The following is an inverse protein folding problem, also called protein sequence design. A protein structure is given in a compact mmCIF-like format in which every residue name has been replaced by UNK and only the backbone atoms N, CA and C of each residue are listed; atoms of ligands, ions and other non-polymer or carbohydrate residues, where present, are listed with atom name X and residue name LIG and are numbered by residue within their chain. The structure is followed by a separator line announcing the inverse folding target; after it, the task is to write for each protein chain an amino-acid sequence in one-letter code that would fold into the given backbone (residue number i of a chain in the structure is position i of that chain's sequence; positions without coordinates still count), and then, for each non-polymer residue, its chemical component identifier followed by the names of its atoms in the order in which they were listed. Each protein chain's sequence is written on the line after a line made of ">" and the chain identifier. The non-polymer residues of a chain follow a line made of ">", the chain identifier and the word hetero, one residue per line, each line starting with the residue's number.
data_IF_905831489616
#
_entry.id   IF_905831489616
#
_cell.length_a   1.000
_cell.length_b   1.000
_cell.length_c   1.000
_cell.angle_alpha   90.00
_cell.angle_beta   90.00
_cell.angle_gamma   90.00
#
_symmetry.space_group_name_H-M   'P 1'
#
loop_
_entity.id
_entity.type
_entity.pdbx_description
1 polymer ?
#
# COMPACT_ATOMS: atom_id res chain seq x y z
N UNK A 1 -0.67 -76.08 17.92
CA UNK A 1 -2.08 -74.89 18.46
C UNK A 1 -1.78 -73.50 17.76
N UNK A 2 -0.61 -72.98 18.50
CA UNK A 2 -0.44 -71.67 17.89
C UNK A 2 -0.49 -71.41 16.12
N UNK A 3 -0.03 -72.58 15.53
CA UNK A 3 -0.48 -71.90 13.46
C UNK A 3 -2.28 -71.81 13.58
N UNK A 4 -2.80 -72.58 14.13
CA UNK A 4 -4.34 -72.73 14.06
C UNK A 4 -4.93 -71.18 14.24
N UNK A 5 -4.41 -71.02 15.26
CA UNK A 5 -4.94 -69.05 15.57
C UNK A 5 -4.63 -67.90 14.66
N UNK A 6 -3.43 -68.02 13.85
CA UNK A 6 -3.31 -67.19 13.27
C UNK A 6 -3.74 -67.47 11.95
N UNK A 7 -4.13 -68.36 11.03
CA UNK A 7 -4.79 -68.82 9.92
C UNK A 7 -6.57 -68.36 10.62
N UNK A 8 -7.15 -68.76 11.75
CA UNK A 8 -8.28 -68.33 11.51
C UNK A 8 -8.45 -66.98 11.59
N UNK A 9 -7.26 -65.96 12.28
CA UNK A 9 -8.07 -64.26 12.47
C UNK A 9 -7.69 -64.08 11.40
N UNK A 10 -6.75 -64.42 10.35
CA UNK A 10 -6.49 -63.69 8.83
C UNK A 10 -7.63 -64.27 8.14
N UNK A 11 -8.71 -65.01 8.50
CA UNK A 11 -9.93 -65.22 7.65
C UNK A 11 -10.81 -64.24 8.24
N UNK A 12 -10.73 -63.28 9.36
CA UNK A 12 -11.94 -62.79 9.17
C UNK A 12 -11.72 -61.12 9.64
N UNK A 13 -9.88 -60.98 9.65
CA UNK A 13 -9.92 -59.41 9.27
C UNK A 13 -8.99 -59.41 8.31
N UNK A 14 -9.69 -57.97 7.42
CA UNK A 14 -9.14 -57.60 6.22
C UNK A 14 -7.83 -56.73 6.42
N UNK A 15 -6.75 -57.41 6.52
CA UNK A 15 -5.71 -56.53 6.85
C UNK A 15 -5.49 -54.89 6.14
N UNK A 16 -5.86 -54.92 4.95
CA UNK A 16 -5.88 -53.76 4.34
C UNK A 16 -7.27 -52.90 4.88
N UNK A 17 -8.12 -53.49 5.29
CA UNK A 17 -9.48 -52.75 5.58
C UNK A 17 -8.62 -51.58 6.81
N UNK A 18 -7.92 -52.78 7.80
CA UNK A 18 -7.36 -52.40 8.94
C UNK A 18 -6.62 -50.96 9.31
N UNK A 19 -5.59 -51.68 8.04
CA UNK A 19 -4.41 -50.40 7.78
C UNK A 19 -5.44 -48.68 7.45
N UNK A 20 -5.89 -48.94 6.53
CA UNK A 20 -7.27 -48.22 5.62
C UNK A 20 -8.03 -46.89 7.06
N UNK A 21 -8.39 -48.23 8.03
CA UNK A 21 -9.36 -47.36 8.74
C UNK A 21 -7.94 -46.79 9.86
N UNK A 22 -6.98 -47.32 10.46
CA UNK A 22 -5.99 -46.79 11.16
C UNK A 22 -5.90 -45.59 10.58
N UNK A 23 -5.38 -45.28 9.12
CA UNK A 23 -4.72 -44.27 8.58
C UNK A 23 -5.45 -42.70 8.27
N UNK A 24 -7.13 -43.77 8.35
CA UNK A 24 -7.98 -42.38 8.51
C UNK A 24 -8.31 -42.06 9.64
N UNK A 25 -8.11 -42.90 10.56
CA UNK A 25 -8.07 -42.20 12.44
C UNK A 25 -7.04 -41.70 12.79
N UNK A 26 -5.26 -42.09 11.91
CA UNK A 26 -4.51 -41.24 12.52
C UNK A 26 -4.77 -40.04 11.20
N UNK A 27 -5.30 -40.03 10.19
CA UNK A 27 -5.37 -38.70 9.70
C UNK A 27 -6.17 -37.45 10.24
N UNK A 28 -7.31 -38.41 10.69
CA UNK A 28 -8.76 -37.78 11.67
C UNK A 28 -8.04 -36.91 12.65
N UNK A 29 -7.50 -37.64 13.56
CA UNK A 29 -7.10 -37.06 15.14
C UNK A 29 -5.68 -36.96 15.33
N UNK A 30 -4.51 -37.41 14.59
CA UNK A 30 -3.74 -36.82 14.84
C UNK A 30 -3.53 -34.89 14.25
N UNK A 31 -4.60 -34.70 12.83
CA UNK A 31 -4.62 -33.07 13.45
C UNK A 31 -5.47 -32.75 14.30
N UNK A 32 -5.97 -33.48 15.04
CA UNK A 32 -6.37 -32.93 16.75
C UNK A 32 -6.00 -32.96 17.74
N UNK A 33 -4.41 -33.76 17.71
CA UNK A 33 -3.09 -33.90 18.79
C UNK A 33 -3.55 -34.08 19.86
N UNK A 34 -4.83 -35.17 20.66
CA UNK A 34 -4.85 -35.71 21.92
C UNK A 34 -4.81 -37.28 21.79
N UNK A 35 -3.56 -37.47 22.05
CA UNK A 35 -3.07 -38.93 22.23
C UNK A 35 -4.30 -39.36 22.80
N UNK A 36 -5.14 -40.43 22.10
CA UNK A 36 -6.34 -41.03 23.07
C UNK A 36 -5.33 -42.55 23.36
N UNK A 37 -5.36 -43.11 24.36
CA UNK A 37 -5.33 -44.42 24.87
C UNK A 37 -6.88 -45.09 23.98
N UNK A 38 -6.13 -46.54 23.27
CA UNK A 38 -7.22 -47.57 23.25
C UNK A 38 -6.38 -48.60 23.37
N UNK A 39 -7.35 -49.25 24.41
CA UNK A 39 -7.04 -50.96 25.04
C UNK A 39 -8.02 -51.40 23.87
N UNK A 40 -6.75 -51.99 23.46
CA UNK A 40 -6.73 -53.61 22.45
C UNK A 40 -6.82 -54.80 23.40
N UNK A 41 -7.61 -55.05 23.80
CA UNK A 41 -7.54 -56.55 24.35
C UNK A 41 -7.27 -57.39 23.10
N UNK A 42 -6.07 -58.21 23.69
CA UNK A 42 -5.55 -59.39 22.70
C UNK A 42 -4.65 -59.77 22.11
N UNK A 43 -3.69 -59.28 22.51
CA UNK A 43 -1.84 -59.06 21.55
C UNK A 43 -1.21 -57.71 21.27
N UNK A 44 -0.29 -58.08 22.37
CA UNK A 44 0.42 -56.64 22.65
C UNK A 44 1.55 -56.83 21.53
N UNK A 45 1.20 -55.91 20.16
CA UNK A 45 2.07 -55.21 19.70
C UNK A 45 2.12 -53.63 20.22
N UNK A 46 3.21 -53.49 20.69
CA UNK A 46 3.52 -52.46 21.36
C UNK A 46 4.08 -51.21 20.53
N UNK A 47 3.05 -50.84 19.52
CA UNK A 47 3.92 -49.33 18.68
C UNK A 47 4.10 -48.51 19.70
N UNK A 48 5.21 -48.14 19.86
CA UNK A 48 6.16 -47.26 20.32
C UNK A 48 5.71 -45.81 19.86
N UNK A 49 4.49 -45.37 19.44
CA UNK A 49 4.29 -43.91 18.76
C UNK A 49 4.95 -43.45 19.67
N UNK A 50 6.01 -42.45 19.27
CA UNK A 50 6.58 -41.87 19.57
C UNK A 50 5.69 -40.24 20.06
N UNK A 51 5.91 -40.61 21.94
CA UNK A 51 5.58 -39.32 22.38
C UNK A 51 6.70 -37.82 21.72
N UNK A 52 5.95 -37.15 20.77
CA UNK A 52 6.01 -36.15 20.80
C UNK A 52 5.67 -35.44 22.02
N UNK A 53 6.66 -34.61 23.34
CA UNK A 53 6.13 -34.06 24.02
C UNK A 53 5.50 -32.92 24.03
N UNK A 54 4.21 -32.96 24.50
CA UNK A 54 3.18 -32.18 24.51
C UNK A 54 3.99 -30.32 24.28
N UNK A 55 3.38 -29.27 23.31
CA UNK A 55 4.09 -28.26 23.53
C UNK A 55 3.07 -27.59 24.53
N UNK A 56 4.10 -26.86 25.70
CA UNK A 56 3.55 -26.29 26.21
C UNK A 56 3.97 -24.69 26.98
N UNK A 57 5.02 -24.41 25.46
CA UNK A 57 5.70 -22.86 25.34
C UNK A 57 4.83 -21.95 24.29
N UNK A 58 4.31 -21.24 25.15
CA UNK A 58 3.39 -20.03 24.44
C UNK A 58 4.38 -19.21 22.95
N UNK A 59 3.97 -19.08 22.07
CA UNK A 59 4.61 -18.35 21.27
C UNK A 59 5.42 -16.83 21.87
N UNK A 60 6.36 -16.46 21.18
CA UNK A 60 6.58 -15.25 21.59
C UNK A 60 6.03 -14.09 20.30
N UNK A 61 5.61 -12.95 20.61
CA UNK A 61 5.61 -11.84 19.87
C UNK A 61 6.73 -10.86 20.04
N UNK A 62 7.93 -10.82 18.78
CA UNK A 62 9.34 -10.30 19.13
C UNK A 62 9.32 -8.59 18.41
N UNK A 63 7.77 -8.20 17.62
CA UNK A 63 7.57 -6.66 17.28
C UNK A 63 7.01 -6.27 18.57
N UNK A 64 8.02 -4.80 18.87
CA UNK A 64 7.57 -3.86 20.24
C UNK A 64 6.97 -2.27 18.85
N UNK A 65 7.38 -2.45 17.36
CA UNK A 65 6.45 -1.68 16.74
C UNK A 65 6.35 -2.00 15.72
N UNK A 66 5.62 -1.34 15.00
CA UNK A 66 4.91 -1.70 13.62
C UNK A 66 4.65 -0.04 13.11
N UNK A 67 5.22 0.01 11.70
CA UNK A 67 4.76 1.00 11.32
C UNK A 67 3.63 1.05 9.67
N UNK A 68 2.58 1.71 9.99
CA UNK A 68 1.29 1.46 9.04
C UNK A 68 1.32 2.83 8.04
N UNK A 69 1.24 2.53 7.15
CA UNK A 69 1.25 3.86 6.33
C UNK A 69 -0.35 4.74 6.28
N UNK A 70 -0.24 5.68 6.19
CA UNK A 70 -1.75 6.69 6.26
C UNK A 70 -2.78 6.39 5.61
N UNK A 71 -3.99 5.78 6.04
CA UNK A 71 -5.17 5.51 5.40
C UNK A 71 -4.88 3.68 4.89
N UNK A 72 -3.84 2.80 5.21
CA UNK A 72 -3.49 1.45 4.99
C UNK A 72 -4.11 0.80 6.47
N UNK A 73 -4.62 -0.24 5.69
CA UNK A 73 -5.01 -1.20 6.99
C UNK A 73 -4.23 -2.36 7.96
N UNK A 74 -4.10 -2.17 9.22
CA UNK A 74 -2.84 -2.83 9.64
C UNK A 74 -3.10 -4.35 9.31
N UNK A 75 -2.14 -4.61 8.84
CA UNK A 75 -1.87 -6.43 8.56
C UNK A 75 -1.51 -7.25 9.95
N UNK A 76 -1.71 -8.16 9.80
CA UNK A 76 -1.76 -9.09 11.36
C UNK A 76 -0.44 -10.37 10.71
N UNK A 77 0.01 -9.57 9.41
CA UNK A 77 1.34 -10.79 9.15
C UNK A 77 2.40 -9.85 9.32
N UNK A 78 1.97 -8.61 9.04
CA UNK A 78 3.50 -8.06 9.58
C UNK A 78 4.12 -8.10 11.25
N UNK A 79 3.26 -8.56 11.90
CA UNK A 79 3.27 -9.11 13.35
C UNK A 79 4.61 -9.88 13.27
N UNK A 80 6.12 -10.23 13.67
CA UNK A 80 6.83 -10.56 14.16
C UNK A 80 6.38 -11.58 15.09
N UNK A 81 6.40 -12.90 14.87
CA UNK A 81 6.04 -13.92 16.28
C UNK A 81 7.08 -15.01 16.11
N UNK A 82 7.72 -15.93 16.86
CA UNK A 82 8.44 -17.17 16.65
C UNK A 82 7.93 -18.23 18.26
N UNK A 83 7.67 -19.23 17.71
CA UNK A 83 8.36 -20.59 18.88
C UNK A 83 9.08 -21.41 18.69
N UNK A 84 8.96 -22.74 19.39
CA UNK A 84 10.20 -23.52 20.02
C UNK A 84 9.91 -24.39 19.05
N UNK A 85 8.79 -24.84 18.52
CA UNK A 85 8.44 -25.69 17.29
C UNK A 85 7.35 -25.62 16.15
N UNK A 86 6.69 -24.39 16.51
CA UNK A 86 5.77 -24.34 14.96
C UNK A 86 5.81 -23.10 14.37
N UNK A 87 5.90 -23.05 12.80
CA UNK A 87 6.45 -22.60 12.07
C UNK A 87 5.59 -20.91 12.12
N UNK A 88 6.03 -19.90 11.50
CA UNK A 88 4.73 -18.89 11.57
C UNK A 88 3.59 -19.05 10.84
N UNK A 89 3.56 -20.28 9.94
CA UNK A 89 2.46 -20.06 9.51
C UNK A 89 1.49 -21.40 10.29
N UNK A 90 1.89 -22.33 11.29
CA UNK A 90 1.59 -22.70 12.12
C UNK A 90 0.55 -22.03 12.79
N UNK A 91 1.05 -20.46 13.85
CA UNK A 91 1.03 -19.74 14.46
C UNK A 91 -0.21 -18.82 14.23
N UNK A 92 -1.67 -18.90 14.81
CA UNK A 92 -2.76 -17.75 14.66
C UNK A 92 -2.14 -16.45 15.69
N UNK A 93 -2.33 -15.67 14.30
CA UNK A 93 -1.93 -13.49 14.99
C UNK A 93 -3.68 -13.64 14.61
N UNK A 94 -3.90 -12.35 16.10
CA UNK A 94 -4.72 -11.69 15.74
C UNK A 94 -4.67 -10.27 16.35
N UNK A 95 -5.42 -9.21 16.65
CA UNK A 95 -5.19 -7.96 17.03
C UNK A 95 -6.46 -7.52 17.42
N UNK A 96 -6.34 -6.44 18.32
CA UNK A 96 -7.71 -5.77 18.79
C UNK A 96 -7.38 -4.55 18.61
N UNK A 97 -7.94 -3.62 16.99
CA UNK A 97 -8.22 -3.10 16.66
C UNK A 97 -8.65 -1.42 16.89
N UNK A 98 -9.50 -2.01 18.61
CA UNK A 98 -10.49 -0.52 18.53
C UNK A 98 -10.14 0.59 18.95
N UNK A 99 -8.65 0.71 19.02
CA UNK A 99 -8.41 2.17 19.58
C UNK A 99 -7.48 2.79 18.56
N UNK A 100 -7.19 1.02 17.20
CA UNK A 100 -6.83 1.95 16.12
C UNK A 100 -7.19 2.82 15.01
N UNK A 101 -6.69 4.03 14.63
CA UNK A 101 -7.59 5.31 13.40
C UNK A 101 -5.72 5.29 12.73
N UNK A 102 -6.38 4.58 11.39
CA UNK A 102 -5.24 4.93 10.40
C UNK A 102 -5.37 6.01 9.62
N UNK A 103 -6.56 6.84 9.64
CA UNK A 103 -6.52 7.96 9.23
C UNK A 103 -6.01 9.47 10.18
N UNK A 104 -5.05 8.89 11.00
CA UNK A 104 -4.13 10.31 11.76
C UNK A 104 -3.19 9.34 12.70
N UNK A 105 -2.45 10.42 11.74
CA UNK A 105 -1.05 10.26 12.18
C UNK A 105 -0.87 9.86 13.94
N UNK A 106 0.40 9.26 14.11
CA UNK A 106 0.30 8.59 15.74
C UNK A 106 0.66 7.27 16.23
N UNK A 107 0.88 7.52 17.66
CA UNK A 107 1.18 6.23 17.94
C UNK A 107 0.07 5.61 18.64
N UNK A 108 -0.54 3.88 18.40
CA UNK A 108 -1.82 3.52 18.97
C UNK A 108 -0.88 2.13 19.50
N UNK A 109 -1.43 2.07 20.84
CA UNK A 109 -1.58 1.17 21.50
C UNK A 109 -1.98 -0.33 21.03
N UNK A 110 -2.24 -1.29 20.24
CA UNK A 110 -2.78 -2.40 19.67
C UNK A 110 -2.45 -3.70 20.82
N UNK A 111 -3.48 -4.50 21.26
CA UNK A 111 -2.85 -6.36 21.81
C UNK A 111 -2.94 -6.80 20.81
N UNK A 112 -1.99 -7.34 20.53
CA UNK A 112 -2.03 -8.51 19.70
C UNK A 112 -1.70 -9.72 20.32
N UNK A 113 -2.85 -11.07 20.12
CA UNK A 113 -2.89 -12.55 20.59
C UNK A 113 -2.16 -13.41 19.44
N UNK A 114 -1.10 -14.08 20.03
CA UNK A 114 -0.54 -15.32 18.99
C UNK A 114 -1.13 -16.27 19.67
N UNK A 115 -1.54 -17.34 18.88
CA UNK A 115 -2.38 -18.96 19.34
C UNK A 115 -0.99 -19.86 18.84
N UNK A 116 -0.40 -21.37 19.26
CA UNK A 116 0.47 -21.63 18.65
C UNK A 116 -0.39 -23.20 18.21
N UNK A 117 -0.13 -24.24 17.82
CA UNK A 117 -1.22 -25.28 17.36
C UNK A 117 -1.40 -26.04 18.38
N UNK A 118 -0.59 -25.59 19.77
CA UNK A 118 -0.91 -26.65 20.92
C UNK A 118 -1.89 -26.22 21.64
N UNK A 119 -2.48 -24.93 21.46
CA UNK A 119 -3.37 -23.50 22.02
C UNK A 119 -2.49 -22.94 23.36
N UNK A 120 -1.22 -22.59 23.03
CA UNK A 120 -0.72 -22.13 24.21
C UNK A 120 -0.97 -20.57 23.78
N UNK A 121 -0.92 -19.80 24.62
CA UNK A 121 -1.21 -18.44 24.23
C UNK A 121 -0.26 -16.76 24.55
N UNK A 122 -0.17 -16.34 23.56
CA UNK A 122 0.66 -14.96 24.31
C UNK A 122 0.00 -13.58 23.72
N UNK A 123 -0.18 -13.27 24.52
CA UNK A 123 -1.07 -11.31 24.70
C UNK A 123 0.22 -10.40 24.89
N UNK A 124 0.82 -9.51 23.90
CA UNK A 124 1.55 -8.80 23.86
C UNK A 124 0.91 -6.96 23.42
N UNK A 125 1.38 -6.01 24.21
CA UNK A 125 0.92 -4.98 23.79
C UNK A 125 2.14 -4.13 22.63
N UNK A 126 1.31 -3.91 21.29
CA UNK A 126 2.65 -3.39 20.46
C UNK A 126 2.09 -1.94 19.84
N UNK A 127 3.27 -1.15 19.77
CA UNK A 127 2.98 0.14 19.25
C UNK A 127 2.75 0.35 17.80
N UNK A 128 1.62 0.53 17.31
CA UNK A 128 1.38 0.95 15.94
C UNK A 128 1.74 2.48 15.64
N UNK A 129 2.46 2.99 14.85
CA UNK A 129 2.35 4.44 14.26
C UNK A 129 2.00 4.41 13.21
N UNK A 130 1.15 4.92 12.94
CA UNK A 130 0.63 5.55 11.80
C UNK A 130 1.31 6.82 11.05
N UNK A 131 2.30 6.87 9.94
CA UNK A 131 3.08 7.86 9.52
C UNK A 131 2.62 7.57 8.11
N UNK A 132 2.97 8.96 7.72
CA UNK A 132 3.05 9.38 6.52
C UNK A 132 4.05 9.02 5.47
N UNK A 133 4.36 8.68 4.31
CA UNK A 133 4.86 7.90 3.36
C UNK A 133 4.68 8.26 1.90
N UNK A 134 3.29 9.26 1.55
CA UNK A 134 3.37 9.35 0.67
C UNK A 134 3.82 10.75 0.03
N UNK A 135 4.51 10.85 -0.81
CA UNK A 135 4.73 12.42 -1.22
C UNK A 135 3.67 13.20 -2.27
N UNK A 136 3.54 14.32 -2.14
CA UNK A 136 3.06 15.47 -2.70
C UNK A 136 2.34 15.15 -3.91
N UNK A 137 1.05 15.00 -4.91
CA UNK A 137 1.21 14.68 -6.08
C UNK A 137 0.84 16.10 -6.79
N UNK A 138 1.39 16.57 -8.27
CA UNK A 138 1.07 17.61 -8.64
C UNK A 138 0.23 17.50 -9.76
N UNK A 139 -0.67 18.39 -9.79
CA UNK A 139 -1.92 18.60 -10.93
C UNK A 139 -1.36 19.88 -12.09
N UNK A 140 -1.89 19.65 -13.18
CA UNK A 140 -1.45 20.74 -13.91
C UNK A 140 -2.69 21.70 -14.43
N UNK A 141 -3.39 22.94 -14.14
CA UNK A 141 -4.47 23.52 -14.11
C UNK A 141 -4.39 23.77 -15.64
N UNK A 142 -5.25 23.50 -16.14
CA UNK A 142 -5.86 23.96 -17.96
C UNK A 142 -5.21 23.38 -19.27
N UNK A 143 -4.28 22.17 -18.95
CA UNK A 143 -3.80 21.61 -19.41
C UNK A 143 -4.57 20.17 -20.32
N UNK A 144 -5.02 19.86 -21.55
CA UNK A 144 -5.16 18.94 -21.87
C UNK A 144 -4.07 17.86 -21.82
N UNK A 145 -4.90 16.55 -21.70
CA UNK A 145 -3.72 15.10 -21.03
C UNK A 145 -2.41 15.35 -21.74
N UNK A 146 -1.12 15.67 -20.94
CA UNK A 146 0.40 16.04 -21.43
C UNK A 146 1.12 17.09 -20.21
N UNK A 147 2.14 16.90 -20.06
CA UNK A 147 2.46 17.89 -19.54
C UNK A 147 3.39 19.43 -19.62
N UNK A 148 2.69 19.89 -20.98
CA UNK A 148 2.89 20.85 -21.19
C UNK A 148 2.09 21.97 -21.26
N UNK A 149 1.96 22.94 -20.15
CA UNK A 149 1.37 24.00 -19.90
C UNK A 149 1.43 25.52 -20.89
N UNK A 150 0.15 25.88 -21.44
CA UNK A 150 0.01 27.10 -21.69
C UNK A 150 -0.02 28.14 -20.91
N UNK A 151 0.81 28.71 -21.22
CA UNK A 151 1.03 30.16 -20.53
C UNK A 151 0.75 31.45 -21.48
N UNK A 152 -0.01 32.35 -21.38
CA UNK A 152 -0.30 33.40 -22.53
C UNK A 152 1.37 34.24 -22.05
N UNK A 153 1.89 35.25 -23.09
CA UNK A 153 3.00 36.17 -23.08
C UNK A 153 2.21 37.32 -22.45
N UNK A 154 3.52 37.69 -21.60
CA UNK A 154 2.98 38.38 -20.28
C UNK A 154 2.21 38.41 -19.44
N UNK A 155 1.95 36.73 -19.18
CA UNK A 155 0.86 36.13 -18.32
C UNK A 155 1.78 36.63 -16.52
N UNK A 156 1.32 35.31 -16.15
CA UNK A 156 1.73 35.48 -14.70
C UNK A 156 2.75 34.54 -14.66
N UNK A 157 4.13 34.94 -13.98
CA UNK A 157 5.05 33.88 -13.60
C UNK A 157 4.92 32.96 -12.58
N UNK A 158 4.05 33.38 -11.39
CA UNK A 158 3.92 32.50 -10.70
C UNK A 158 3.30 31.28 -11.01
N UNK A 159 3.89 29.81 -10.84
CA UNK A 159 3.62 28.91 -10.95
C UNK A 159 2.31 28.13 -10.50
N UNK A 160 1.93 28.54 -8.99
CA UNK A 160 0.82 28.60 -8.23
C UNK A 160 -0.37 28.95 -9.45
N UNK A 161 -0.64 29.47 -10.65
CA UNK A 161 -1.32 30.00 -11.31
C UNK A 161 -1.38 28.47 -12.62
N UNK A 162 -0.77 27.81 -12.50
CA UNK A 162 -0.68 26.78 -13.70
C UNK A 162 -0.71 25.46 -12.75
N UNK A 163 -0.18 25.46 -11.70
CA UNK A 163 0.30 23.85 -10.91
C UNK A 163 -0.40 23.77 -9.56
N UNK A 164 -0.62 22.80 -8.95
CA UNK A 164 -1.14 22.50 -7.34
C UNK A 164 -0.47 21.44 -7.40
N UNK A 165 -0.02 21.37 -6.15
CA UNK A 165 0.56 20.03 -5.54
C UNK A 165 -0.32 20.03 -4.53
N UNK A 166 -0.84 18.15 -4.40
CA UNK A 166 -2.05 18.06 -2.98
C UNK A 166 -1.19 16.60 -2.53
N UNK A 167 -1.16 17.00 -1.35
CA UNK A 167 -0.75 15.54 -0.23
C UNK A 167 -1.76 14.41 0.33
N UNK A 168 -2.16 13.21 0.57
CA UNK A 168 -3.08 12.94 1.22
C UNK A 168 -3.61 12.87 3.13
N UNK A 169 -2.16 13.49 3.32
CA UNK A 169 -2.29 14.08 5.25
C UNK A 169 -2.46 15.63 4.95
N UNK A 170 -1.74 16.47 4.17
CA UNK A 170 -1.63 17.82 4.46
C UNK A 170 -2.66 18.71 3.58
N UNK A 171 -3.03 18.39 2.64
CA UNK A 171 -3.84 18.84 1.61
C UNK A 171 -3.27 19.14 0.80
N UNK A 172 -3.25 20.77 0.71
CA UNK A 172 -3.53 21.98 -0.53
C UNK A 172 -1.45 22.03 0.03
N UNK A 173 -0.51 21.40 -0.67
CA UNK A 173 1.06 21.87 -0.59
C UNK A 173 2.01 22.66 -1.51
N UNK A 174 0.59 23.11 -2.54
CA UNK A 174 1.18 24.08 -3.49
C UNK A 174 1.97 25.30 -3.05
N UNK A 175 1.69 26.05 -1.87
CA UNK A 175 2.78 27.12 -1.22
C UNK A 175 3.85 26.54 -1.10
N UNK A 176 4.28 25.65 -0.68
CA UNK A 176 6.06 25.14 -0.54
C UNK A 176 6.41 24.16 -1.95
N UNK A 177 5.61 24.33 -3.05
CA UNK A 177 6.56 24.42 -4.26
C UNK A 177 8.15 25.25 -4.28
N UNK A 178 9.03 24.58 -4.87
CA UNK A 178 10.32 25.39 -5.45
C UNK A 178 10.58 24.73 -6.35
N UNK A 179 10.93 25.72 -6.86
CA UNK A 179 11.28 25.40 -8.54
C UNK A 179 12.68 26.09 -9.05
N UNK A 180 13.70 24.96 -10.31
CA UNK A 180 14.84 25.34 -10.71
C UNK A 180 15.35 26.44 -11.08
N UNK A 181 14.07 27.23 -11.80
CA UNK A 181 14.56 28.25 -12.30
C UNK A 181 13.01 29.62 -12.07
N UNK A 182 13.13 30.65 -12.53
CA UNK A 182 11.55 31.15 -12.49
C UNK A 182 10.84 30.97 -14.15
N UNK A 183 9.96 30.98 -13.95
CA UNK A 183 9.14 31.67 -15.43
C UNK A 183 9.50 32.73 -15.86
N UNK A 184 9.65 32.73 -17.41
CA UNK A 184 9.96 34.25 -17.71
C UNK A 184 8.73 34.16 -19.01
N UNK A 185 7.51 34.83 -18.88
CA UNK A 185 6.63 34.53 -19.47
C UNK A 185 6.68 35.65 -20.36
N UNK A 186 8.31 36.67 -20.81
CA UNK A 186 8.16 37.73 -21.90
C UNK A 186 8.73 36.75 -23.24
N UNK A 187 9.22 35.71 -23.09
CA UNK A 187 9.97 35.24 -23.75
C UNK A 187 9.04 33.84 -24.67
N UNK A 188 8.20 34.19 -25.93
CA UNK A 188 7.81 33.14 -26.52
C UNK A 188 8.80 32.00 -26.80
N UNK A 189 8.12 30.91 -26.39
CA UNK A 189 8.77 29.12 -26.28
C UNK A 189 8.07 28.74 -25.25
N UNK A 190 8.95 27.31 -25.72
CA UNK A 190 8.75 26.06 -24.17
C UNK A 190 10.19 26.15 -23.46
N UNK A 191 9.86 26.40 -22.25
CA UNK A 191 10.57 26.59 -20.81
C UNK A 191 10.28 25.54 -20.11
N UNK A 192 11.21 24.37 -19.74
CA UNK A 192 11.29 23.24 -18.91
C UNK A 192 11.92 23.47 -17.46
N UNK A 193 11.04 23.46 -16.88
CA UNK A 193 11.06 23.88 -14.89
C UNK A 193 11.01 22.20 -14.18
N UNK A 194 11.92 22.29 -13.36
CA UNK A 194 11.98 21.03 -12.40
C UNK A 194 11.23 21.74 -10.91
N UNK A 195 9.61 21.20 -10.61
CA UNK A 195 9.06 21.95 -9.74
C UNK A 195 9.43 20.47 -8.31
N UNK A 196 9.97 21.12 -7.29
CA UNK A 196 9.81 20.17 -5.96
C UNK A 196 8.94 20.32 -4.79
N UNK A 197 8.32 19.77 -4.28
CA UNK A 197 7.17 19.63 -3.48
C UNK A 197 7.52 18.81 -2.25
N UNK A 198 7.69 19.21 -0.88
CA UNK A 198 7.72 18.56 0.47
C UNK A 198 6.69 19.05 0.96
N UNK A 199 6.08 17.67 1.86
CA UNK A 199 5.12 17.59 2.84
C UNK A 199 5.40 17.86 4.07
N UNK A 200 4.71 18.04 5.05
CA UNK A 200 4.97 18.50 6.72
C UNK A 200 6.14 17.11 7.23
N UNK A 201 5.80 15.90 6.27
CA UNK A 201 6.48 14.61 7.20
C UNK A 201 7.82 14.62 6.51
N UNK A 202 8.19 15.68 5.45
CA UNK A 202 9.10 15.36 4.68
C UNK A 202 9.64 14.38 3.66
N UNK A 203 8.18 13.75 3.27
CA UNK A 203 8.14 12.87 1.46
C UNK A 203 8.37 14.77 0.28
N UNK A 204 9.14 14.19 -0.20
CA UNK A 204 9.19 14.50 -1.61
C UNK A 204 9.22 14.45 -2.89
N UNK A 205 8.39 15.27 -3.27
CA UNK A 205 8.17 14.98 -5.59
C UNK A 205 8.59 15.70 -5.83
N UNK A 206 9.27 15.41 -7.03
CA UNK A 206 10.32 15.99 -8.06
C UNK A 206 9.38 15.44 -9.01
N UNK A 207 8.95 16.73 -10.14
CA UNK A 207 7.87 17.21 -11.40
C UNK A 207 8.43 17.69 -12.41
N UNK A 208 9.16 17.41 -13.31
CA UNK A 208 9.19 18.13 -14.34
C UNK A 208 8.26 18.62 -15.28
N UNK A 209 8.21 20.28 -15.88
CA UNK A 209 6.66 20.64 -16.54
C UNK A 209 7.17 21.75 -17.83
N UNK A 210 6.94 21.00 -18.77
CA UNK A 210 7.01 22.48 -19.82
C UNK A 210 5.94 23.21 -19.81
N UNK A 211 6.30 24.81 -20.00
CA UNK A 211 5.24 25.82 -20.00
C UNK A 211 5.93 26.53 -21.62
N UNK A 212 4.98 26.37 -21.82
CA UNK A 212 4.87 26.44 -23.97
C UNK A 212 4.72 28.28 -23.53
N UNK A 213 5.20 29.26 -23.51
CA UNK A 213 4.52 30.52 -23.88
C UNK A 213 4.59 30.80 -24.96
N UNK A 214 3.05 31.43 -25.06
CA UNK A 214 2.21 31.54 -26.77
C UNK A 214 1.74 32.94 -26.42
N UNK A 215 1.55 33.76 -27.92
CA UNK A 215 0.65 34.65 -28.32
C UNK A 215 -0.66 34.23 -28.87
N UNK A 216 -1.20 34.38 -28.53
CA UNK A 216 -2.83 33.85 -28.58
C UNK A 216 -3.52 35.29 -29.08
N UNK A 217 -2.97 36.91 -28.78
CA UNK A 217 -3.46 37.60 -28.97
C UNK A 217 -3.74 38.15 -30.28
N UNK A 218 -4.62 37.95 -31.13
CA UNK A 218 -5.20 38.95 -32.52
C UNK A 218 -4.52 40.42 -32.41
N UNK A 219 -3.82 41.12 -33.60
CA UNK A 219 -3.16 42.47 -34.13
C UNK A 219 -4.47 42.84 -34.14
N UNK A 220 -4.14 44.05 -33.57
CA UNK A 220 -5.56 45.32 -33.21
C UNK A 220 -5.59 46.05 -34.39
N UNK A 221 -6.05 46.28 -35.25
CA UNK A 221 -5.66 47.43 -36.46
C UNK A 221 -6.61 48.77 -35.62
N UNK A 222 -6.31 49.81 -35.57
CA UNK A 222 -6.27 51.10 -35.42
C UNK A 222 -6.02 52.15 -36.25
N UNK A 223 -7.23 53.16 -36.70
CA UNK A 223 -6.80 53.73 -37.78
C UNK A 223 -6.79 54.81 -37.22
N UNK A 224 -5.54 55.72 -37.69
CA UNK A 224 -5.13 57.13 -37.21
C UNK A 224 -6.31 58.13 -37.20
N UNK A 225 -7.36 57.96 -37.71
CA UNK A 225 -8.46 59.19 -38.31
C UNK A 225 -9.57 58.64 -37.93
N UNK A 226 -10.27 57.83 -37.30
CA UNK A 226 -11.20 56.64 -36.97
C UNK A 226 -11.69 55.86 -37.88
N UNK A 227 -12.85 54.81 -38.22
CA UNK A 227 -13.19 53.67 -38.76
C UNK A 227 -13.51 54.67 -40.50
N UNK A 228 -13.79 55.61 -40.37
CA UNK A 228 -14.18 55.92 -42.16
C UNK A 228 -13.35 56.97 -42.71
N UNK A 229 -12.41 56.26 -43.92
CA UNK A 229 -11.91 57.19 -44.69
C UNK A 229 -12.21 57.89 -45.35
N UNK A 230 -11.84 59.03 -45.51
CA UNK A 230 -12.68 59.75 -46.56
C UNK A 230 -11.61 59.89 -48.27
N UNK A 231 -11.49 59.91 -49.26
CA UNK A 231 -10.26 60.05 -50.36
C UNK A 231 -11.33 60.46 -51.24
N UNK A 232 -10.65 61.82 -51.67
CA UNK A 232 -10.80 62.80 -52.71
C UNK A 232 -11.00 61.85 -54.41
N UNK A 233 -11.91 61.99 -54.96
CA UNK A 233 -11.82 61.52 -56.40
C UNK A 233 -10.27 61.51 -57.22
N UNK A 234 -9.91 60.80 -57.56
CA UNK A 234 -8.08 60.58 -58.00
C UNK A 234 -7.18 60.55 -57.48
N UNK A 235 -7.34 60.97 -55.90
CA UNK A 235 -6.08 60.56 -55.02
C UNK A 235 -5.57 58.92 -54.81
N UNK A 236 -4.67 58.90 -54.70
CA UNK A 236 -4.10 57.83 -54.43
C UNK A 236 -4.17 57.07 -52.84
N UNK A 237 -4.60 55.61 -52.77
CA UNK A 237 -4.76 55.33 -51.42
C UNK A 237 -3.38 54.69 -51.17
N UNK A 238 -2.99 55.13 -49.41
CA UNK A 238 -1.87 54.50 -48.83
C UNK A 238 -2.35 54.16 -47.32
N UNK A 239 -2.43 52.53 -47.94
CA UNK A 239 -3.01 52.21 -46.34
C UNK A 239 -1.58 52.74 -45.00
N UNK A 240 -0.64 53.27 -45.13
CA UNK A 240 0.55 54.18 -44.15
C UNK A 240 -0.47 55.29 -43.90
N UNK A 241 -1.16 55.87 -44.20
CA UNK A 241 -1.10 56.94 -43.76
C UNK A 241 -2.43 57.29 -42.95
N UNK A 242 -3.04 56.14 -42.81
CA UNK A 242 -4.53 55.96 -41.92
C UNK A 242 -3.73 54.97 -40.82
#
# INVERSE_FOLDING_TARGET
>A
MERNIKERVSQYVDENKVKEKLTQFFQEKIVNRKAMFIPITGVATFMLVGYAAADTKAPEITSDQIEVPYGEKFDVDTVDVTDNRDSREDIQVSADLASLNVEQLGDYKVTVTSTDSFNNETTKEVTVKVVDQEGPKFETLGSNEGYVVEVPVNGSSDLSSYVKATDNVDGDVTPFIEADKTLDTSKLGTQTITLKATDVSGNETEKTIDFAVTDDAAPVITLKNGADVTLNYGSDFNLSDY
#
